data_IF_439505683279
#
_entry.id   IF_439505683279
#
_cell.length_a   1.000
_cell.length_b   1.000
_cell.length_c   1.000
_cell.angle_alpha   90.00
_cell.angle_beta   90.00
_cell.angle_gamma   90.00
#
_symmetry.space_group_name_H-M   'P 1'
#
loop_
_entity.id
_entity.type
_entity.pdbx_description
1 polymer ?
#
# COMPACT_ATOMS: atom_id res chain seq x y z
N UNK A 1 6.15 -8.00 -5.68
CA UNK A 1 4.72 -7.85 -5.46
C UNK A 1 5.04 -6.33 -5.16
N UNK A 2 4.00 -5.66 -5.56
CA UNK A 2 3.75 -4.19 -5.55
C UNK A 2 3.43 -4.19 -4.02
N UNK A 3 3.97 -2.94 -3.12
CA UNK A 3 3.75 -2.71 -2.17
C UNK A 3 1.97 -1.69 -2.61
N UNK A 4 1.55 -1.74 -0.64
CA UNK A 4 0.08 -0.53 -1.07
C UNK A 4 0.86 0.67 -1.57
N UNK A 5 1.56 1.23 -0.93
CA UNK A 5 2.18 3.10 -1.29
C UNK A 5 2.56 2.97 -2.70
N UNK A 6 3.74 1.95 -3.59
CA UNK A 6 3.59 1.75 -4.72
C UNK A 6 2.73 2.16 -5.41
N UNK A 7 1.44 1.03 -5.31
CA UNK A 7 0.75 0.71 -6.00
C UNK A 7 -0.10 2.20 -6.17
N UNK A 8 -0.51 2.94 -4.94
CA UNK A 8 -1.26 3.91 -4.83
C UNK A 8 -0.66 5.03 -5.63
N UNK A 9 0.71 5.39 -5.62
CA UNK A 9 1.24 6.29 -6.12
C UNK A 9 1.41 6.27 -7.37
N UNK A 10 1.35 4.79 -8.13
CA UNK A 10 1.33 4.88 -9.60
C UNK A 10 0.02 5.14 -10.30
N UNK A 11 -1.01 4.68 -9.34
CA UNK A 11 -2.06 4.91 -9.93
C UNK A 11 -3.08 6.82 -9.88
N UNK A 12 -1.81 7.24 -8.69
CA UNK A 12 -1.94 8.87 -8.99
C UNK A 12 -1.56 9.51 -10.01
N UNK A 13 -0.15 8.66 -10.55
CA UNK A 13 0.27 9.09 -11.26
C UNK A 13 -0.07 8.95 -12.82
N UNK A 14 -0.36 8.15 -12.85
CA UNK A 14 -1.79 7.69 -13.81
C UNK A 14 -2.72 8.08 -14.48
N UNK A 15 -3.46 8.61 -13.16
CA UNK A 15 -4.69 9.55 -13.45
C UNK A 15 -4.42 10.71 -14.23
N UNK A 16 -3.35 11.29 -14.21
CA UNK A 16 -2.98 11.88 -15.09
C UNK A 16 -3.38 13.98 -14.35
N UNK A 17 -4.07 13.84 -13.54
CA UNK A 17 -4.67 15.03 -12.86
C UNK A 17 -3.31 15.53 -12.22
N UNK A 18 -2.91 16.60 -11.70
CA UNK A 18 -2.18 17.36 -10.84
C UNK A 18 -2.54 17.38 -9.19
N UNK A 19 -1.15 16.74 -8.66
CA UNK A 19 -1.23 16.18 -7.63
C UNK A 19 -2.08 17.29 -6.79
N UNK A 20 -2.34 18.30 -7.02
CA UNK A 20 -3.39 19.00 -5.95
C UNK A 20 -4.34 19.28 -6.50
N UNK A 21 -4.92 19.20 -7.62
CA UNK A 21 -6.36 18.33 -8.22
C UNK A 21 -6.68 17.06 -7.73
N UNK A 22 -6.28 16.38 -7.77
CA UNK A 22 -6.65 14.98 -6.33
C UNK A 22 -6.53 15.46 -4.99
N UNK A 23 -5.61 16.23 -4.65
CA UNK A 23 -5.85 16.63 -3.21
C UNK A 23 -6.76 17.21 -2.87
N UNK A 24 -7.52 18.23 -3.54
CA UNK A 24 -8.96 18.73 -4.17
C UNK A 24 -9.68 17.16 -3.87
N UNK A 25 -9.94 16.95 -4.92
CA UNK A 25 -10.89 15.78 -5.08
C UNK A 25 -11.22 14.77 -4.00
N UNK A 26 -9.77 14.58 -3.28
CA UNK A 26 -9.85 13.88 -2.06
C UNK A 26 -9.86 14.13 -0.98
N UNK A 27 -10.21 15.42 -0.47
CA UNK A 27 -10.43 16.33 0.43
C UNK A 27 -8.98 16.01 1.93
N UNK A 28 -7.70 16.06 1.04
CA UNK A 28 -6.47 15.83 1.68
C UNK A 28 -5.83 16.58 1.36
N UNK A 29 -4.80 17.15 2.41
CA UNK A 29 -4.13 18.31 2.59
C UNK A 29 -2.85 18.43 1.02
N UNK A 30 -2.79 19.27 0.20
CA UNK A 30 -1.90 19.31 -0.87
C UNK A 30 -0.49 18.97 -0.41
N UNK A 31 -0.22 19.92 0.46
CA UNK A 31 1.58 19.60 1.04
C UNK A 31 1.41 17.91 2.06
N UNK A 32 0.59 17.17 2.09
CA UNK A 32 0.22 15.68 2.46
C UNK A 32 0.40 14.97 1.24
N UNK A 33 -0.09 15.10 0.29
CA UNK A 33 -0.08 14.28 -0.63
C UNK A 33 1.65 14.22 -1.62
N UNK A 34 1.44 15.71 -1.56
CA UNK A 34 3.00 16.29 -2.20
C UNK A 34 4.62 15.39 -1.21
N UNK A 35 3.94 15.44 -0.03
CA UNK A 35 4.94 14.58 0.56
C UNK A 35 4.55 12.70 0.96
N UNK A 36 3.56 12.49 0.51
CA UNK A 36 3.12 11.03 -0.07
C UNK A 36 4.14 10.72 -0.97
N UNK A 37 4.06 11.38 -2.54
CA UNK A 37 4.60 10.63 -3.74
C UNK A 37 6.06 10.69 -3.76
N UNK A 38 6.61 11.70 -3.18
CA UNK A 38 7.99 11.69 -2.83
C UNK A 38 8.46 11.07 -1.60
N UNK A 39 7.31 10.37 -0.79
CA UNK A 39 8.25 9.21 0.01
C UNK A 39 8.47 9.56 0.63
N UNK A 40 8.22 10.75 1.13
CA UNK A 40 8.88 11.65 2.88
C UNK A 40 7.91 11.39 3.55
N UNK A 41 6.78 10.72 3.82
CA UNK A 41 5.76 10.50 4.66
C UNK A 41 4.46 9.21 4.28
N UNK A 42 3.98 8.48 5.17
CA UNK A 42 2.97 7.91 4.76
C UNK A 42 2.08 8.28 5.01
N UNK A 43 0.82 8.15 3.96
CA UNK A 43 -1.01 7.92 4.51
C UNK A 43 -1.39 6.99 5.62
N UNK A 44 -2.67 7.52 6.31
CA UNK A 44 -3.17 6.66 6.77
C UNK A 44 -4.12 6.08 5.84
N UNK A 45 -4.63 4.85 6.44
CA UNK A 45 -6.09 4.11 5.84
C UNK A 45 -6.96 4.71 5.08
N UNK A 46 -7.46 5.51 6.02
CA UNK A 46 -8.75 6.38 5.79
C UNK A 46 -8.12 7.47 4.59
N UNK A 47 -7.30 7.99 4.45
CA UNK A 47 -6.83 9.34 3.17
C UNK A 47 -6.43 8.36 1.89
N UNK A 48 -5.83 7.10 2.16
CA UNK A 48 -5.79 6.53 0.84
C UNK A 48 -6.91 6.03 0.53
N UNK A 49 -8.19 5.57 1.28
CA UNK A 49 -9.76 5.50 1.08
C UNK A 49 -10.29 6.58 0.20
N UNK A 50 -9.97 8.04 0.59
CA UNK A 50 -10.54 8.82 -0.04
C UNK A 50 -9.84 9.40 -1.13
N UNK A 51 -8.72 9.14 -0.99
CA UNK A 51 -7.73 8.84 -2.59
C UNK A 51 -8.54 7.87 -3.54
N UNK A 52 -8.70 6.70 -3.41
CA UNK A 52 -9.01 5.71 -4.23
C UNK A 52 -10.24 5.95 -4.86
N UNK A 53 -10.86 6.74 -4.17
CA UNK A 53 -12.63 6.82 -4.23
C UNK A 53 -12.61 8.55 -5.07
N UNK A 54 -11.73 9.29 -5.09
CA UNK A 54 -11.31 10.23 -6.25
C UNK A 54 -10.88 9.94 -7.31
N UNK A 55 -10.10 8.45 -6.89
CA UNK A 55 -9.81 8.06 -8.75
C UNK A 55 -10.51 7.23 -8.83
N UNK A 56 -12.01 6.75 -8.53
CA UNK A 56 -12.25 5.44 -9.01
C UNK A 56 -11.91 4.53 -9.09
N UNK A 57 -11.42 4.65 -8.14
CA UNK A 57 -10.67 2.89 -7.52
C UNK A 57 -11.51 2.04 -7.14
N UNK A 58 -11.37 1.00 -7.00
CA UNK A 58 -11.92 -0.27 -5.97
C UNK A 58 -10.65 -1.00 -5.44
N UNK A 59 -11.04 -1.07 -4.29
CA UNK A 59 -9.82 -1.32 -2.69
C UNK A 59 -10.68 -2.90 -2.22
N UNK A 60 -9.63 -3.64 -3.01
CA UNK A 60 -10.00 -5.13 -2.46
C UNK A 60 -8.89 -5.79 -1.84
N UNK A 61 -9.05 -6.43 -0.43
CA UNK A 61 -8.10 -7.50 0.25
C UNK A 61 -8.09 -8.40 -0.45
N UNK A 62 -6.72 -8.21 -1.25
CA UNK A 62 -5.74 -9.69 -1.68
C UNK A 62 -4.82 -10.25 -0.57
N UNK A 63 -5.33 -11.60 -0.51
CA UNK A 63 -4.34 -12.40 0.73
C UNK A 63 -3.29 -13.29 -0.50
N UNK A 64 -2.45 -12.69 -0.40
CA UNK A 64 -1.17 -13.34 -1.51
C UNK A 64 -0.91 -15.09 -0.16
N UNK A 65 -0.61 -15.83 -0.80
CA UNK A 65 0.03 -17.07 -0.09
C UNK A 65 1.37 -16.45 0.54
N UNK A 66 0.96 -16.15 1.91
CA UNK A 66 2.20 -15.76 3.08
C UNK A 66 3.39 -16.92 2.82
N UNK A 67 4.68 -16.15 3.12
CA UNK A 67 5.90 -17.06 2.98
C UNK A 67 5.80 -17.88 4.36
N UNK A 68 4.50 -18.67 4.97
CA UNK A 68 4.88 -19.40 5.92
C UNK A 68 4.64 -20.85 5.77
N UNK A 69 6.10 -20.71 5.35
CA UNK A 69 6.62 -22.33 5.95
C UNK A 69 8.29 -22.20 6.02
N UNK A 70 8.94 -22.27 6.70
CA UNK A 70 10.25 -22.88 7.17
C UNK A 70 11.08 -23.02 8.18
N UNK A 71 10.62 -22.60 8.88
CA UNK A 71 11.15 -22.44 10.17
C UNK A 71 10.69 -23.74 11.50
N UNK A 72 10.01 -24.50 11.08
CA UNK A 72 9.01 -25.62 12.05
C UNK A 72 9.98 -26.88 11.81
N UNK A 73 10.75 -27.20 10.36
CA UNK A 73 11.02 -28.15 9.95
C UNK A 73 12.40 -29.04 10.62
N UNK A 74 13.21 -28.28 10.90
CA UNK A 74 14.25 -28.26 11.82
C UNK A 74 14.62 -28.67 13.33
N UNK A 75 13.17 -28.46 14.08
CA UNK A 75 13.52 -28.53 15.29
C UNK A 75 12.83 -30.30 15.32
N UNK A 76 11.87 -30.84 14.82
CA UNK A 76 11.59 -32.31 14.36
C UNK A 76 12.95 -33.68 14.47
N UNK A 77 13.67 -32.67 13.86
CA UNK A 77 14.83 -33.98 13.54
C UNK A 77 15.58 -34.29 14.66
N UNK A 78 15.83 -33.38 15.79
CA UNK A 78 16.63 -33.62 16.75
C UNK A 78 16.47 -34.59 17.88
N UNK A 79 14.83 -34.57 17.86
CA UNK A 79 14.45 -35.47 18.73
C UNK A 79 14.56 -37.02 18.25
N UNK A 80 14.68 -37.69 17.11
CA UNK A 80 14.87 -38.96 16.92
C UNK A 80 15.84 -39.27 17.10
N UNK A 81 17.28 -39.04 17.46
CA UNK A 81 18.38 -39.68 17.54
C UNK A 81 19.41 -39.61 19.27
N UNK A 82 18.42 -40.24 19.92
CA UNK A 82 19.66 -40.60 21.26
C UNK A 82 18.42 -41.69 21.37
#
# INVERSE_FOLDING_TARGET
MKTTTTALQEAIDADGRSWVAIAAASGTDKAQIGRFMRGVRSVTLDTADRICLALGLRCELVRTKSATKATTAKAAKIRKGR
#
